data_IF_849767011882
#
_entry.id   IF_849767011882
#
_cell.length_a   1.000
_cell.length_b   1.000
_cell.length_c   1.000
_cell.angle_alpha   90.00
_cell.angle_beta   90.00
_cell.angle_gamma   90.00
#
_symmetry.space_group_name_H-M   'P 1'
#
loop_
_entity.id
_entity.type
_entity.pdbx_description
1 polymer ?
#
# COMPACT_ATOMS: atom_id res chain seq x y z
N UNK A 1 20.57 25.13 20.34
CA UNK A 1 20.43 23.70 19.15
C UNK A 1 18.86 23.03 19.33
N UNK A 2 18.36 23.51 18.40
CA UNK A 2 16.94 23.42 17.95
C UNK A 2 17.00 21.73 17.73
N UNK A 3 15.91 20.75 18.62
CA UNK A 3 16.22 19.72 18.89
C UNK A 3 15.07 19.27 17.81
N UNK A 4 15.78 18.84 16.71
CA UNK A 4 14.95 18.06 14.96
C UNK A 4 14.41 17.01 15.33
N UNK A 5 12.91 17.13 15.23
CA UNK A 5 12.43 15.29 16.05
C UNK A 5 12.49 14.39 14.37
N UNK A 6 12.22 13.40 15.26
CA UNK A 6 12.86 12.43 13.96
C UNK A 6 11.68 11.59 13.62
N UNK A 7 10.51 12.82 13.85
CA UNK A 7 9.05 12.16 13.29
C UNK A 7 9.00 13.65 12.22
N UNK A 8 8.66 13.03 11.02
CA UNK A 8 8.48 13.87 9.57
C UNK A 8 7.00 14.17 9.45
N UNK A 9 6.25 15.30 10.10
CA UNK A 9 5.17 15.61 10.29
C UNK A 9 4.18 15.15 8.77
N UNK A 10 5.35 15.97 7.89
CA UNK A 10 4.81 15.75 6.71
C UNK A 10 4.27 14.31 6.00
N UNK A 11 5.20 13.19 6.33
CA UNK A 11 4.53 11.65 5.78
C UNK A 11 3.44 11.25 6.13
N UNK A 12 3.14 11.92 7.87
CA UNK A 12 1.73 11.83 8.18
C UNK A 12 0.36 12.60 7.96
N UNK A 13 1.03 13.53 7.25
CA UNK A 13 -0.45 14.31 5.91
C UNK A 13 -0.08 13.59 5.02
N UNK A 14 0.40 13.05 3.96
CA UNK A 14 0.76 11.90 3.39
C UNK A 14 -0.17 11.02 2.86
N UNK A 15 0.50 10.15 4.39
CA UNK A 15 -0.31 8.71 4.48
C UNK A 15 -1.75 9.19 4.81
N UNK A 16 -2.12 10.14 5.45
CA UNK A 16 -3.36 10.67 5.69
C UNK A 16 -4.42 10.90 4.31
N UNK A 17 -4.02 11.88 3.75
CA UNK A 17 -4.25 12.01 2.36
C UNK A 17 -4.26 11.16 1.39
N UNK A 18 -3.42 9.85 1.42
CA UNK A 18 -3.59 8.94 0.68
C UNK A 18 -4.81 7.80 1.08
N UNK A 19 -4.86 8.04 2.19
CA UNK A 19 -6.34 6.70 3.20
C UNK A 19 -7.51 7.02 2.09
N UNK A 20 -7.74 8.46 2.13
CA UNK A 20 -8.98 9.26 1.77
C UNK A 20 -8.97 8.94 0.50
N UNK A 21 -7.52 9.28 -0.48
CA UNK A 21 -7.59 8.96 -2.09
C UNK A 21 -7.95 7.68 -2.13
N UNK A 22 -7.39 6.40 -1.35
CA UNK A 22 -7.75 5.04 -1.18
C UNK A 22 -9.08 4.56 -1.22
N UNK A 23 -9.90 5.04 -0.97
CA UNK A 23 -11.69 5.13 -0.88
C UNK A 23 -12.37 5.65 -1.83
N UNK A 24 -11.57 7.01 -2.33
CA UNK A 24 -11.86 7.57 -3.53
C UNK A 24 -11.66 6.29 -4.74
N UNK A 25 -10.45 6.13 -5.11
CA UNK A 25 -9.65 4.99 -6.24
C UNK A 25 -10.65 3.71 -6.22
N UNK A 26 -10.60 3.08 -5.09
CA UNK A 26 -11.11 1.63 -5.27
C UNK A 26 -12.57 1.72 -5.27
N UNK A 27 -13.34 2.74 -5.05
CA UNK A 27 -15.10 3.12 -5.27
C UNK A 27 -15.09 3.06 -7.10
N UNK A 28 -14.19 3.87 -7.19
CA UNK A 28 -14.21 4.02 -8.66
C UNK A 28 -13.70 2.57 -9.76
N UNK A 29 -12.67 2.02 -9.26
CA UNK A 29 -12.12 1.05 -10.05
C UNK A 29 -13.11 -0.01 -9.70
N UNK A 30 -14.04 -0.44 -8.70
CA UNK A 30 -14.87 -0.99 -8.76
C UNK A 30 -16.27 -1.00 -9.02
N UNK A 31 -17.04 0.08 -9.23
CA UNK A 31 -18.15 0.47 -9.20
C UNK A 31 -18.40 1.02 -10.77
N UNK A 32 -17.19 1.76 -11.21
CA UNK A 32 -17.65 2.85 -12.61
C UNK A 32 -17.29 1.86 -13.76
N UNK A 33 -18.18 2.00 -14.90
CA UNK A 33 -17.90 1.19 -16.22
C UNK A 33 -16.59 1.72 -16.74
N UNK A 34 -15.84 0.71 -17.58
CA UNK A 34 -14.72 0.85 -18.40
C UNK A 34 -14.51 2.36 -18.85
N UNK A 35 -15.66 2.54 -19.67
CA UNK A 35 -15.38 4.38 -20.34
C UNK A 35 -15.77 5.09 -19.52
N UNK A 36 -16.36 4.65 -18.50
CA UNK A 36 -15.97 6.30 -17.27
C UNK A 36 -14.81 6.08 -16.74
N UNK A 37 -13.66 5.13 -16.47
CA UNK A 37 -13.20 5.32 -16.15
C UNK A 37 -11.80 5.36 -17.15
N UNK A 38 -11.64 5.12 -18.35
CA UNK A 38 -10.94 5.94 -18.92
C UNK A 38 -11.27 6.55 -19.98
N UNK A 39 -12.32 7.43 -20.42
CA UNK A 39 -12.72 8.23 -20.98
C UNK A 39 -13.38 9.92 -20.46
N UNK A 40 -13.96 9.22 -19.25
CA UNK A 40 -13.99 10.58 -18.80
C UNK A 40 -12.57 11.20 -18.00
N UNK A 41 -12.78 12.56 -18.13
CA UNK A 41 -11.49 13.05 -17.64
C UNK A 41 -11.16 13.05 -15.87
N UNK A 42 -12.85 13.27 -15.04
CA UNK A 42 -12.69 12.89 -13.56
C UNK A 42 -12.03 11.18 -13.37
N UNK A 43 -12.68 10.28 -14.13
CA UNK A 43 -12.44 9.02 -13.80
C UNK A 43 -10.93 8.87 -14.25
N UNK A 44 -10.78 9.21 -15.33
CA UNK A 44 -9.31 9.16 -16.18
C UNK A 44 -8.16 9.99 -14.90
N UNK A 45 -8.23 11.08 -14.30
CA UNK A 45 -7.72 11.41 -13.37
C UNK A 45 -8.05 10.36 -12.09
N UNK A 46 -9.10 10.15 -11.57
CA UNK A 46 -8.52 9.38 -10.35
C UNK A 46 -8.31 7.79 -10.13
N UNK A 47 -8.59 7.57 -11.57
CA UNK A 47 -7.12 6.38 -12.03
C UNK A 47 -6.12 6.07 -12.07
N UNK A 48 -5.11 7.36 -12.71
CA UNK A 48 -4.42 7.96 -12.37
C UNK A 48 -3.31 8.32 -10.85
N UNK A 49 -4.25 9.08 -10.34
CA UNK A 49 -4.30 9.19 -8.70
C UNK A 49 -3.80 7.38 -8.11
N UNK A 50 -4.86 6.60 -8.44
CA UNK A 50 -4.99 5.13 -8.57
C UNK A 50 -2.85 4.88 -8.61
N UNK A 51 -2.18 5.27 -9.43
CA UNK A 51 -1.41 4.68 -9.41
C UNK A 51 -0.06 5.20 -8.30
N UNK A 52 -0.58 6.03 -7.47
CA UNK A 52 0.41 6.60 -6.36
C UNK A 52 0.47 5.67 -4.73
N UNK A 53 0.22 4.02 -5.60
CA UNK A 53 0.90 2.96 -4.27
C UNK A 53 2.31 2.92 -4.12
N UNK A 54 3.41 3.58 -4.92
CA UNK A 54 4.73 3.08 -4.90
C UNK A 54 4.65 4.85 -3.43
N UNK A 55 4.10 5.47 -3.19
CA UNK A 55 4.29 6.60 -2.24
C UNK A 55 4.51 6.04 -0.60
N UNK A 56 3.17 4.92 -0.70
CA UNK A 56 2.98 4.29 0.65
C UNK A 56 3.86 3.40 1.42
N UNK A 57 4.78 2.86 0.05
CA UNK A 57 5.88 2.08 0.42
C UNK A 57 6.91 2.61 0.78
N UNK A 58 7.11 3.87 -0.04
CA UNK A 58 8.41 4.61 -0.06
C UNK A 58 8.28 5.25 1.72
N UNK A 59 7.15 5.61 2.13
CA UNK A 59 6.60 6.41 3.25
C UNK A 59 7.07 5.35 4.27
N UNK A 60 6.59 4.27 3.72
CA UNK A 60 6.98 3.15 4.84
C UNK A 60 8.46 2.48 5.40
N UNK A 61 9.03 2.41 4.07
CA UNK A 61 10.75 2.33 4.41
C UNK A 61 11.33 3.62 4.69
N UNK A 62 10.93 4.80 4.63
CA UNK A 62 11.83 5.77 5.98
C UNK A 62 11.10 6.07 6.96
N UNK A 63 9.84 5.42 7.49
CA UNK A 63 9.63 5.90 8.54
C UNK A 63 9.88 4.45 9.39
N UNK A 64 9.91 3.47 8.51
CA UNK A 64 10.58 1.98 9.12
C UNK A 64 12.57 2.32 9.92
N UNK A 65 13.12 3.21 8.84
CA UNK A 65 14.61 3.11 9.10
C UNK A 65 14.30 4.44 10.58
N UNK A 66 13.44 5.79 10.46
CA UNK A 66 13.95 6.49 11.81
C UNK A 66 13.17 5.48 13.12
N UNK A 67 12.20 4.36 13.42
CA UNK A 67 11.33 4.38 14.42
C UNK A 67 12.19 3.56 15.16
N UNK A 68 12.01 4.01 16.53
CA UNK A 68 13.09 3.82 17.42
C UNK A 68 12.66 2.17 18.13
N UNK A 69 11.42 1.75 17.86
CA UNK A 69 11.26 0.27 18.06
C UNK A 69 10.86 -0.72 16.95
N UNK A 70 12.16 -0.57 16.09
CA UNK A 70 11.63 -1.49 14.96
C UNK A 70 13.42 -2.98 15.11
N UNK A 71 13.19 -3.59 16.61
CA UNK A 71 13.97 -4.72 15.92
C UNK A 71 14.14 -5.88 15.09
N UNK A 72 14.14 -6.90 14.63
CA UNK A 72 13.98 -7.82 13.71
C UNK A 72 12.75 -8.51 14.22
N UNK A 73 12.73 -9.13 15.63
CA UNK A 73 11.67 -9.56 16.31
C UNK A 73 10.48 -8.36 16.13
N UNK A 74 10.40 -7.07 16.69
CA UNK A 74 9.49 -6.48 16.02
C UNK A 74 8.73 -6.57 15.00
N UNK A 75 9.68 -6.69 13.97
CA UNK A 75 9.41 -6.14 12.65
C UNK A 75 8.67 -7.36 12.39
N UNK A 76 9.13 -9.05 12.81
CA UNK A 76 8.52 -9.87 12.33
C UNK A 76 7.43 -10.27 12.81
N UNK A 77 7.27 -9.96 13.79
CA UNK A 77 5.82 -10.04 14.62
C UNK A 77 4.66 -9.00 13.98
N UNK A 78 5.10 -8.14 13.22
CA UNK A 78 4.61 -7.11 12.62
C UNK A 78 4.26 -7.78 11.48
N UNK A 79 4.52 -7.98 10.47
CA UNK A 79 4.78 -9.12 9.00
C UNK A 79 4.01 -9.89 9.68
N UNK A 80 3.86 -10.82 10.64
CA UNK A 80 2.97 -11.92 10.82
C UNK A 80 1.60 -10.95 10.59
N UNK A 81 1.26 -10.32 11.84
CA UNK A 81 -0.11 -9.70 12.22
C UNK A 81 -0.65 -9.07 10.63
N UNK A 82 -0.06 -8.33 10.00
CA UNK A 82 -0.36 -7.78 8.69
C UNK A 82 -0.51 -8.91 8.21
N UNK A 83 -0.14 -10.17 7.22
CA UNK A 83 -0.44 -11.42 7.29
C UNK A 83 -1.66 -11.76 7.35
N UNK A 84 -2.16 -11.79 8.67
CA UNK A 84 -3.20 -12.65 9.10
C UNK A 84 -4.46 -11.77 9.14
N UNK A 85 -4.00 -10.00 9.25
CA UNK A 85 -5.01 -8.88 8.78
C UNK A 85 -5.25 -9.41 7.27
N UNK A 86 -4.35 -9.35 6.10
CA UNK A 86 -4.89 -9.77 5.38
C UNK A 86 -5.60 -10.70 4.72
N UNK A 87 -5.79 -12.00 5.32
CA UNK A 87 -6.04 -13.18 5.06
C UNK A 87 -7.73 -13.00 5.72
N UNK A 88 -7.47 -12.42 7.11
CA UNK A 88 -8.87 -11.73 7.24
C UNK A 88 -9.71 -10.95 6.51
N UNK A 89 -9.44 -9.94 5.95
CA UNK A 89 -9.62 -8.71 4.88
C UNK A 89 -10.21 -9.65 3.94
N UNK A 90 -9.61 -10.11 3.03
CA UNK A 90 -10.18 -10.99 1.91
C UNK A 90 -10.96 -11.91 2.30
N UNK A 91 -11.45 -12.99 3.52
CA UNK A 91 -12.55 -13.44 3.99
C UNK A 91 -13.25 -12.76 4.29
N UNK A 92 -13.25 -11.62 4.63
CA UNK A 92 -14.63 -10.65 5.08
C UNK A 92 -14.92 -10.04 3.33
N UNK A 93 -13.92 -9.64 2.22
CA UNK A 93 -14.30 -8.84 1.03
C UNK A 93 -15.18 -9.75 0.67
N UNK A 94 -15.16 -11.01 0.08
CA UNK A 94 -15.28 -12.55 -0.30
C UNK A 94 -16.14 -13.34 0.20
N UNK A 95 -15.78 -14.04 0.86
CA UNK A 95 -16.25 -15.12 1.19
C UNK A 95 -17.39 -14.75 1.82
N UNK A 96 -17.87 -13.89 3.10
CA UNK A 96 -19.21 -13.12 3.31
C UNK A 96 -19.80 -13.05 2.04
N UNK A 97 -19.38 -12.33 1.24
CA UNK A 97 -20.47 -11.88 0.31
C UNK A 97 -21.02 -13.09 -0.42
N UNK A 98 -20.33 -14.19 -0.56
CA UNK A 98 -20.49 -15.44 -1.80
C UNK A 98 -21.70 -16.10 -1.01
N UNK A 99 -21.43 -16.23 0.42
CA UNK A 99 -22.40 -17.72 1.72
C UNK A 99 -23.58 -16.74 1.67
N UNK A 100 -23.15 -15.18 1.50
CA UNK A 100 -24.74 -15.35 1.73
C UNK A 100 -25.64 -14.48 0.10
N UNK A 101 -25.20 -15.36 -0.84
CA UNK A 101 -25.85 -14.84 -1.84
C UNK A 101 -25.65 -13.84 -2.55
N UNK A 102 -24.93 -12.66 -2.38
CA UNK A 102 -25.36 -11.47 -2.99
C UNK A 102 -23.55 -10.97 -3.62
N UNK A 103 -22.88 -11.90 -3.59
CA UNK A 103 -21.42 -11.64 -4.85
C UNK A 103 -22.13 -11.29 -6.09
N UNK A 104 -22.20 -10.65 -7.04
CA UNK A 104 -22.92 -10.31 -8.47
C UNK A 104 -22.51 -10.68 -9.44
N UNK A 105 -23.31 -11.48 -10.47
CA UNK A 105 -22.28 -12.05 -11.16
C UNK A 105 -22.16 -11.34 -12.23
N UNK A 106 -21.54 -10.12 -12.61
CA UNK A 106 -21.23 -9.33 -13.03
C UNK A 106 -19.13 -9.54 -12.63
N UNK A 107 -19.03 -9.95 -11.29
CA UNK A 107 -17.89 -10.10 -10.54
C UNK A 107 -17.33 -11.62 -10.94
N UNK A 108 -18.07 -12.46 -10.89
CA UNK A 108 -17.96 -13.83 -11.31
C UNK A 108 -17.49 -14.23 -12.85
N UNK A 109 -18.00 -13.59 -13.70
CA UNK A 109 -17.86 -13.36 -15.11
C UNK A 109 -16.66 -13.17 -15.67
N UNK A 110 -16.26 -11.46 -15.04
CA UNK A 110 -14.82 -10.97 -14.98
C UNK A 110 -13.39 -12.00 -15.32
N UNK A 111 -13.83 -13.37 -14.22
CA UNK A 111 -12.77 -14.25 -13.97
C UNK A 111 -12.87 -15.24 -14.85
N UNK A 112 -13.90 -15.10 -15.66
CA UNK A 112 -14.38 -15.96 -16.69
C UNK A 112 -14.36 -17.41 -15.91
N UNK A 113 -15.41 -17.27 -14.98
CA UNK A 113 -15.96 -18.33 -13.59
C UNK A 113 -17.27 -18.99 -13.81
N UNK A 114 -16.91 -20.17 -14.69
CA UNK A 114 -18.37 -20.98 -15.28
C UNK A 114 -19.05 -21.82 -14.24
N UNK A 115 -18.26 -22.31 -12.79
CA UNK A 115 -18.75 -23.30 -11.99
C UNK A 115 -19.21 -22.36 -10.65
N UNK A 116 -19.76 -22.98 -9.97
CA UNK A 116 -20.01 -22.34 -8.56
C UNK A 116 -19.26 -21.52 -7.66
N UNK A 117 -19.36 -20.31 -7.27
CA UNK A 117 -18.11 -19.33 -6.70
C UNK A 117 -17.38 -20.07 -5.38
N UNK A 118 -18.08 -21.15 -5.09
CA UNK A 118 -17.50 -22.05 -3.72
C UNK A 118 -16.44 -22.81 -4.29
N UNK A 119 -15.93 -23.35 -5.49
CA UNK A 119 -14.97 -23.61 -6.23
C UNK A 119 -13.26 -22.81 -5.83
N UNK A 120 -14.12 -21.39 -5.88
CA UNK A 120 -13.29 -19.90 -5.95
C UNK A 120 -12.94 -19.64 -4.47
N UNK A 121 -13.26 -20.62 -3.53
CA UNK A 121 -13.43 -19.94 -1.97
C UNK A 121 -12.16 -19.56 -1.85
N UNK A 122 -10.85 -20.54 -1.85
CA UNK A 122 -9.22 -20.52 -1.54
C UNK A 122 -8.85 -19.72 -2.47
N UNK A 123 -8.60 -19.42 -3.76
CA UNK A 123 -8.55 -18.15 -4.45
C UNK A 123 -9.00 -16.86 -3.99
N UNK A 124 -10.32 -16.62 -3.63
CA UNK A 124 -10.57 -15.59 -3.22
C UNK A 124 -10.02 -14.87 -1.43
N UNK A 125 -9.42 -16.11 -1.04
CA UNK A 125 -8.90 -15.79 0.08
C UNK A 125 -6.89 -15.52 0.09
N UNK A 126 -6.62 -16.55 -0.86
CA UNK A 126 -5.40 -16.57 -1.09
C UNK A 126 -4.90 -15.04 -1.93
N UNK A 127 -6.28 -14.27 -2.75
CA UNK A 127 -5.74 -12.97 -3.56
C UNK A 127 -4.41 -12.29 -2.78
N UNK A 128 -3.56 -11.82 -3.74
CA UNK A 128 -2.47 -11.39 -3.21
C UNK A 128 -3.00 -9.87 -3.11
N UNK A 129 -2.64 -8.81 -2.11
CA UNK A 129 -2.81 -7.75 -1.66
C UNK A 129 -2.18 -6.75 -1.22
N UNK A 130 -1.82 -5.70 -1.47
CA UNK A 130 -0.67 -4.93 -0.45
C UNK A 130 -0.52 -5.47 0.90
N UNK A 131 -1.51 -5.68 1.79
CA UNK A 131 -0.74 -5.91 3.14
C UNK A 131 -0.33 -7.54 3.00
N UNK A 132 -0.84 -8.65 2.46
CA UNK A 132 0.15 -9.63 2.36
C UNK A 132 1.72 -8.84 1.97
N UNK A 133 1.55 -8.64 0.68
CA UNK A 133 2.94 -7.69 -0.05
C UNK A 133 3.61 -6.89 1.46
N UNK A 134 3.11 -5.89 2.12
CA UNK A 134 3.68 -5.02 3.40
C UNK A 134 4.00 -6.52 3.99
N UNK A 135 3.13 -7.11 4.79
CA UNK A 135 3.41 -8.40 5.77
C UNK A 135 4.72 -9.38 5.75
N UNK A 136 4.85 -10.03 4.07
CA UNK A 136 5.68 -10.41 3.58
C UNK A 136 7.29 -9.75 3.52
N UNK A 137 6.91 -8.42 2.85
CA UNK A 137 8.37 -7.51 2.98
C UNK A 137 8.89 -6.97 3.99
N UNK A 138 8.39 -6.62 5.48
CA UNK A 138 8.55 -6.67 7.00
C UNK A 138 9.70 -7.85 7.33
N UNK A 139 9.28 -8.82 6.62
CA UNK A 139 10.64 -9.96 7.28
C UNK A 139 11.80 -9.83 6.71
N UNK A 140 11.65 -9.46 5.24
CA UNK A 140 12.97 -9.41 4.51
C UNK A 140 13.87 -7.80 5.12
N UNK A 141 13.02 -6.96 5.57
CA UNK A 141 13.53 -5.17 5.25
C UNK A 141 13.47 -5.51 6.68
N UNK A 142 13.48 -6.16 7.29
CA UNK A 142 13.81 -6.14 9.24
C UNK A 142 15.01 -6.57 8.95
N UNK A 143 15.51 -7.82 8.02
CA UNK A 143 16.98 -8.29 8.13
C UNK A 143 17.49 -7.13 7.72
N UNK A 144 17.39 -6.53 6.40
CA UNK A 144 18.05 -5.64 5.70
C UNK A 144 18.55 -4.56 6.55
N UNK A 145 17.83 -3.88 7.65
CA UNK A 145 18.13 -2.83 8.25
C UNK A 145 18.97 -3.36 9.73
N UNK A 146 18.95 -4.60 10.07
CA UNK A 146 19.77 -5.22 10.65
C UNK A 146 21.27 -5.80 10.43
N UNK A 147 21.39 -5.91 9.05
CA UNK A 147 22.67 -6.33 9.06
C UNK A 147 23.40 -5.41 7.95
N UNK A 148 22.53 -4.54 7.23
CA UNK A 148 23.22 -3.53 5.67
C UNK A 148 23.53 -2.22 6.85
N UNK A 149 24.52 -1.86 7.05
CA UNK A 149 24.89 -0.87 7.39
C UNK A 149 24.86 0.88 6.29
N UNK A 150 25.34 0.41 5.48
CA UNK A 150 25.28 1.84 4.64
C UNK A 150 24.51 2.05 3.46
N UNK A 151 23.57 3.15 3.83
CA UNK A 151 22.53 3.59 2.69
C UNK A 151 22.70 3.12 1.05
N UNK A 152 23.88 3.47 0.44
CA UNK A 152 24.36 2.56 -0.61
C UNK A 152 23.90 1.18 -0.87
N UNK A 153 24.07 0.16 0.07
CA UNK A 153 24.30 -1.67 0.04
C UNK A 153 22.84 -1.37 -0.10
N UNK A 154 21.83 -0.34 1.01
CA UNK A 154 20.33 -0.71 0.88
C UNK A 154 19.51 -0.32 -0.61
N UNK A 155 19.73 0.93 -1.21
CA UNK A 155 19.95 1.30 -2.61
C UNK A 155 20.53 0.22 -3.66
N UNK A 156 21.48 -0.69 -3.71
CA UNK A 156 21.82 -1.69 -4.36
C UNK A 156 21.11 -2.65 -4.44
N UNK A 157 20.63 -2.91 -3.31
CA UNK A 157 19.39 -4.11 -2.81
C UNK A 157 18.05 -3.87 -3.72
N UNK A 158 17.91 -2.52 -3.22
CA UNK A 158 16.54 -2.31 -3.88
C UNK A 158 16.58 -2.91 -5.48
N UNK A 159 17.78 -2.09 -6.27
CA UNK A 159 17.43 -1.96 -7.78
C UNK A 159 17.97 -3.74 -8.15
N UNK A 160 19.06 -4.29 -7.11
CA UNK A 160 18.79 -5.77 -7.85
C UNK A 160 17.51 -6.08 -7.76
N UNK A 161 16.77 -6.26 -6.52
CA UNK A 161 15.59 -6.74 -6.67
C UNK A 161 14.41 -6.37 -8.05
N UNK A 162 14.70 -4.57 -8.39
CA UNK A 162 14.25 -4.65 -9.73
C UNK A 162 14.40 -5.13 -10.55
N UNK A 163 15.84 -5.15 -10.87
CA UNK A 163 16.29 -5.85 -11.83
C UNK A 163 16.04 -7.08 -11.92
N UNK A 164 16.35 -8.06 -11.16
CA UNK A 164 16.11 -9.46 -11.12
C UNK A 164 14.49 -9.95 -11.07
N UNK A 165 13.41 -9.54 -10.67
CA UNK A 165 12.03 -9.37 -10.85
C UNK A 165 11.43 -10.14 -12.02
N UNK A 166 11.78 -9.27 -13.04
CA UNK A 166 11.35 -9.85 -14.49
C UNK A 166 11.73 -11.00 -15.07
N UNK A 167 13.06 -11.02 -14.60
CA UNK A 167 13.55 -12.31 -15.35
C UNK A 167 13.42 -13.77 -14.45
N UNK A 168 12.74 -14.13 -13.42
CA UNK A 168 11.82 -14.90 -12.96
C UNK A 168 10.47 -14.83 -12.69
N UNK A 169 9.95 -13.71 -13.41
CA UNK A 169 8.60 -13.88 -13.21
C UNK A 169 7.84 -14.72 -14.50
N UNK A 170 6.71 -15.76 -14.30
CA UNK A 170 6.28 -16.32 -15.55
C UNK A 170 7.15 -17.62 -15.29
N UNK A 171 7.76 -18.26 -14.35
CA UNK A 171 7.97 -19.80 -13.95
C UNK A 171 7.20 -20.48 -13.03
N UNK A 172 6.59 -21.38 -13.83
CA UNK A 172 5.63 -22.32 -13.15
C UNK A 172 6.36 -23.82 -13.18
N UNK A 173 5.97 -24.66 -12.06
CA UNK A 173 6.33 -25.74 -11.84
C UNK A 173 4.74 -26.87 -12.15
N UNK A 174 4.80 -28.23 -11.78
CA UNK A 174 3.81 -29.14 -12.06
C UNK A 174 3.02 -29.12 -10.91
N UNK A 175 3.34 -28.35 -9.68
CA UNK A 175 2.81 -28.70 -8.30
C UNK A 175 2.05 -26.93 -8.06
N UNK A 176 1.09 -26.99 -7.87
CA UNK A 176 0.20 -25.77 -7.63
C UNK A 176 0.55 -24.98 -6.71
N UNK A 177 1.41 -25.88 -5.52
CA UNK A 177 1.72 -25.15 -3.72
C UNK A 177 2.55 -23.99 -4.07
N UNK A 178 3.97 -24.90 -5.32
CA UNK A 178 4.66 -23.92 -5.18
C UNK A 178 5.24 -22.46 -6.54
N UNK A 179 3.68 -22.86 -7.26
CA UNK A 179 3.41 -21.48 -8.32
C UNK A 179 2.70 -20.94 -7.05
N UNK A 180 1.67 -21.13 -6.52
CA UNK A 180 1.53 -20.07 -5.79
C UNK A 180 2.59 -19.26 -5.16
N UNK A 181 3.43 -19.83 -4.16
CA UNK A 181 4.01 -19.37 -3.60
C UNK A 181 5.54 -18.81 -4.56
N UNK A 182 5.61 -18.81 -5.79
CA UNK A 182 5.93 -18.32 -6.77
C UNK A 182 5.76 -16.97 -7.02
N UNK A 183 4.16 -16.82 -7.35
CA UNK A 183 3.46 -16.01 -8.07
C UNK A 183 3.19 -14.63 -6.27
N UNK A 184 3.59 -14.71 -5.20
CA UNK A 184 3.54 -14.04 -3.92
C UNK A 184 4.59 -13.31 -4.31
N UNK A 185 5.66 -14.38 -4.76
CA UNK A 185 7.20 -13.31 -5.08
C UNK A 185 7.01 -12.83 -6.44
N UNK A 186 6.68 -12.84 -7.17
CA UNK A 186 6.99 -12.70 -8.44
C UNK A 186 5.24 -12.77 -9.89
N UNK A 187 6.04 -11.46 -10.20
CA UNK A 187 4.74 -11.35 -11.38
C UNK A 187 4.10 -12.94 -12.30
N UNK A 188 3.14 -12.75 -12.47
CA UNK A 188 2.55 -14.10 -13.77
C UNK A 188 1.38 -13.46 -14.48
N UNK A 189 1.62 -13.51 -15.45
CA UNK A 189 0.50 -13.27 -16.56
C UNK A 189 -0.80 -13.50 -16.70
N UNK A 190 -1.27 -14.32 -16.29
CA UNK A 190 -2.66 -14.32 -15.71
C UNK A 190 -3.21 -16.05 -15.76
N UNK A 191 -4.20 -15.84 -14.83
CA UNK A 191 -5.26 -15.08 -13.89
C UNK A 191 -4.39 -14.56 -12.83
N UNK A 192 -3.43 -13.48 -12.27
CA UNK A 192 -3.18 -12.94 -11.33
C UNK A 192 -3.96 -13.42 -9.91
N UNK A 193 -3.53 -14.49 -9.72
CA UNK A 193 -3.67 -14.27 -8.30
C UNK A 193 -3.45 -13.18 -7.17
N UNK A 194 -2.20 -12.69 -7.81
CA UNK A 194 -1.55 -11.67 -6.58
C UNK A 194 -1.52 -10.32 -7.42
N UNK A 195 -2.04 -9.56 -6.98
CA UNK A 195 -1.98 -8.28 -7.84
C UNK A 195 -0.56 -7.25 -7.40
N UNK A 196 -0.16 -7.74 -6.08
CA UNK A 196 0.67 -6.87 -5.54
C UNK A 196 2.22 -8.28 -5.00
N UNK A 197 2.79 -8.74 -6.11
CA UNK A 197 3.66 -9.49 -5.63
C UNK A 197 4.78 -8.89 -5.13
N UNK A 198 5.70 -9.51 -4.10
CA UNK A 198 6.49 -9.05 -3.15
C UNK A 198 7.50 -8.06 -4.43
N UNK A 199 8.13 -8.77 -5.64
CA UNK A 199 8.95 -8.31 -6.44
C UNK A 199 8.14 -8.10 -7.56
N UNK A 200 8.56 -6.71 -8.18
CA UNK A 200 9.29 -6.16 -7.47
C UNK A 200 8.90 -4.97 -6.45
N UNK A 201 7.48 -4.46 -6.09
CA UNK A 201 7.13 -4.05 -5.57
C UNK A 201 8.13 -3.58 -3.79
N UNK A 202 8.74 -4.46 -3.39
CA UNK A 202 9.34 -3.92 -2.42
C UNK A 202 10.61 -3.10 -2.16
N UNK A 203 11.05 -3.19 -3.51
CA UNK A 203 12.30 -2.26 -4.14
C UNK A 203 11.53 -0.73 -3.50
N UNK A 204 10.51 -0.46 -3.94
CA UNK A 204 9.89 1.22 -3.43
C UNK A 204 9.93 1.27 -1.95
N UNK A 205 10.18 0.04 -1.20
CA UNK A 205 9.86 0.41 0.58
C UNK A 205 11.62 0.27 0.69
N UNK A 206 12.62 -0.68 -0.18
CA UNK A 206 13.66 -0.39 -0.10
C UNK A 206 14.63 0.82 -0.08
N UNK A 207 14.03 1.41 -1.14
CA UNK A 207 14.46 2.79 -1.72
C UNK A 207 14.35 3.87 -0.63
N UNK A 208 12.30 3.77 -0.30
CA UNK A 208 11.96 4.60 1.20
C UNK A 208 12.90 3.96 2.39
N UNK A 209 13.91 2.98 2.61
CA UNK A 209 15.21 2.82 3.23
C UNK A 209 16.31 3.49 3.03
N UNK A 210 16.68 3.18 2.15
CA UNK A 210 17.53 4.50 1.58
C UNK A 210 17.38 5.81 2.29
N UNK A 211 16.43 6.38 1.97
CA UNK A 211 15.80 8.15 2.35
C UNK A 211 15.98 7.94 3.80
N UNK A 212 15.02 6.88 4.49
CA UNK A 212 15.05 7.16 5.96
C UNK A 212 16.67 6.75 6.84
N UNK A 213 17.70 6.16 5.72
CA UNK A 213 18.80 6.09 6.19
C UNK A 213 19.73 7.61 6.19
N UNK A 214 19.69 7.96 4.57
CA UNK A 214 20.28 9.45 4.52
C UNK A 214 19.46 10.64 6.02
N UNK A 215 18.15 10.16 6.18
CA UNK A 215 17.23 11.28 6.64
C UNK A 215 18.65 11.48 8.25
N UNK A 216 18.56 10.07 8.79
CA UNK A 216 19.25 10.11 9.89
C UNK A 216 20.94 10.56 10.09
N UNK A 217 21.67 10.36 8.51
CA UNK A 217 22.64 11.07 8.51
C UNK A 217 22.80 12.43 8.15
N UNK A 218 21.52 13.64 8.04
CA UNK A 218 21.92 14.45 7.57
C UNK A 218 21.03 15.05 8.78
N UNK A 219 21.60 14.17 9.96
CA UNK A 219 20.73 14.78 11.66
C UNK A 219 19.44 15.30 11.55
N UNK A 220 18.35 14.51 10.86
CA UNK A 220 17.19 14.95 10.84
C UNK A 220 16.59 15.85 10.13
N UNK A 221 17.84 16.42 9.41
CA UNK A 221 17.04 17.71 8.36
C UNK A 221 16.44 17.34 7.06
N UNK A 222 15.09 17.37 7.34
CA UNK A 222 13.70 17.34 6.59
C UNK A 222 14.00 18.24 5.22
N UNK A 223 14.21 19.33 5.26
CA UNK A 223 14.48 20.10 4.10
C UNK A 223 15.46 19.62 2.60
N UNK A 224 16.57 19.16 3.36
CA UNK A 224 17.81 19.27 2.90
C UNK A 224 17.14 17.02 2.43
N UNK A 225 16.55 16.05 3.14
CA UNK A 225 15.99 15.06 2.43
C UNK A 225 15.26 15.43 1.88
N UNK A 226 13.96 16.06 1.59
CA UNK A 226 12.97 16.24 0.26
C UNK A 226 13.79 16.62 -0.72
N UNK A 227 15.06 17.92 -1.10
CA UNK A 227 15.42 18.11 -1.81
C UNK A 227 16.30 17.26 -2.37
N UNK A 228 16.75 16.57 -1.96
CA UNK A 228 17.50 15.11 -2.01
C UNK A 228 16.88 14.10 -2.97
N UNK A 229 16.00 13.88 -2.74
CA UNK A 229 14.45 13.38 -3.03
C UNK A 229 14.10 13.77 -4.51
N UNK A 230 14.04 15.02 -4.36
CA UNK A 230 13.65 15.30 -6.04
C UNK A 230 14.68 15.64 -6.98
N UNK A 231 16.34 15.89 -6.63
CA UNK A 231 17.43 15.54 -7.45
C UNK A 231 17.75 13.90 -7.80
N UNK A 232 16.94 13.06 -6.60
CA UNK A 232 17.02 11.79 -7.17
C UNK A 232 16.31 11.18 -8.06
N UNK A 233 14.49 11.88 -7.84
CA UNK A 233 13.79 11.53 -8.37
C UNK A 233 13.71 12.12 -10.08
N UNK A 234 14.41 13.45 -10.20
CA UNK A 234 14.63 13.52 -11.55
C UNK A 234 15.50 13.06 -12.51
N UNK A 235 16.46 12.27 -11.74
CA UNK A 235 17.36 11.32 -12.32
C UNK A 235 16.96 9.49 -12.60
N UNK A 236 15.81 9.75 -11.65
CA UNK A 236 15.45 8.38 -12.00
C UNK A 236 14.19 8.16 -13.21
N UNK A 237 13.71 9.68 -12.89
CA UNK A 237 12.70 9.59 -14.03
C UNK A 237 13.35 9.56 -16.10
N UNK A 238 15.07 10.76 -15.67
CA UNK A 238 15.52 10.62 -16.64
C UNK A 238 16.06 9.06 -17.37
N UNK A 239 16.43 8.10 -16.25
CA UNK A 239 16.62 6.59 -16.93
C UNK A 239 15.54 5.61 -17.12
N UNK A 240 14.47 5.94 -16.14
CA UNK A 240 12.88 4.78 -16.28
C UNK A 240 11.98 5.44 -17.36
N UNK A 241 11.92 6.53 -17.88
CA UNK A 241 11.00 7.37 -18.86
C UNK A 241 11.34 6.42 -20.05
N UNK A 242 12.71 7.22 -20.43
CA UNK A 242 12.91 5.84 -22.07
C UNK A 242 12.98 4.47 -21.77
N UNK A 243 13.31 3.60 -20.63
CA UNK A 243 13.05 2.55 -20.40
C UNK A 243 11.38 2.16 -21.16
N UNK A 244 11.02 2.31 -20.19
CA UNK A 244 8.81 2.45 -20.12
C UNK A 244 8.23 2.83 -21.96
N UNK A 245 8.88 3.85 -22.17
CA UNK A 245 8.39 4.46 -23.64
C UNK A 245 9.21 4.00 -24.78
N UNK A 246 9.99 3.31 -25.05
CA UNK A 246 10.60 2.98 -25.47
C UNK A 246 10.69 0.72 -26.02
N UNK A 247 10.45 0.73 -24.37
CA UNK A 247 10.85 -0.71 -24.11
C UNK A 247 9.51 -1.31 -23.31
N UNK A 248 8.05 -1.05 -23.45
CA UNK A 248 7.30 -1.04 -22.67
C UNK A 248 6.96 -2.60 -21.83
N UNK A 249 7.18 -3.34 -23.09
CA UNK A 249 6.66 -4.61 -22.79
C UNK A 249 7.38 -5.24 -21.79
N UNK A 250 8.88 -4.87 -21.56
CA UNK A 250 9.88 -5.47 -20.65
C UNK A 250 9.86 -4.89 -19.24
N UNK A 251 9.46 -3.33 -19.59
CA UNK A 251 9.88 -2.21 -18.40
C UNK A 251 8.57 -2.06 -17.47
N UNK A 252 7.54 -2.29 -18.05
CA UNK A 252 5.86 -1.71 -17.75
C UNK A 252 4.99 -3.04 -17.56
N UNK A 253 5.02 -3.50 -18.53
CA UNK A 253 3.55 -4.38 -18.81
C UNK A 253 2.68 -4.49 -17.89
N UNK A 254 2.04 -3.26 -17.58
CA UNK A 254 0.62 -3.21 -16.53
C UNK A 254 1.15 -2.69 -15.57
N UNK A 255 0.42 -1.85 -14.86
CA UNK A 255 0.50 -1.65 -13.37
C UNK A 255 1.60 -2.44 -12.44
N UNK A 256 0.78 -3.59 -12.35
CA UNK A 256 1.02 -4.94 -11.23
C UNK A 256 1.92 -5.43 -12.05
N UNK A 257 2.88 -5.57 -13.21
CA UNK A 257 3.67 -6.04 -13.72
C UNK A 257 5.08 -5.61 -14.57
N UNK A 258 5.53 -4.79 -13.13
CA UNK A 258 6.22 -3.43 -13.80
C UNK A 258 8.06 -4.60 -13.77
N UNK A 259 8.71 -3.67 -14.72
CA UNK A 259 9.53 -4.51 -15.28
C UNK A 259 11.04 -3.49 -14.40
N UNK A 260 12.08 -3.71 -14.38
CA UNK A 260 13.37 -2.64 -13.76
C UNK A 260 13.20 -0.90 -13.82
N UNK A 261 12.70 -0.53 -15.66
CA UNK A 261 12.11 0.36 -16.26
C UNK A 261 11.27 1.27 -15.28
N UNK A 262 10.22 0.19 -15.21
CA UNK A 262 9.10 0.62 -14.31
C UNK A 262 9.52 1.07 -13.30
N UNK A 263 10.20 0.39 -12.69
CA UNK A 263 9.96 0.52 -11.04
C UNK A 263 11.02 2.09 -10.74
N UNK A 264 12.05 2.03 -11.60
CA UNK A 264 13.22 3.25 -11.38
C UNK A 264 12.05 4.49 -11.90
N UNK A 265 11.20 4.02 -12.91
CA UNK A 265 10.41 5.70 -13.58
C UNK A 265 9.45 5.89 -12.37
N UNK A 266 8.48 5.23 -11.59
CA UNK A 266 7.45 5.18 -10.67
C UNK A 266 8.28 6.01 -9.41
N UNK A 267 9.48 5.30 -8.88
CA UNK A 267 10.34 5.87 -8.05
C UNK A 267 10.23 7.19 -7.99
N UNK A 268 10.47 7.98 -9.23
CA UNK A 268 11.36 8.83 -9.69
C UNK A 268 10.03 9.89 -9.29
N UNK A 269 9.07 9.71 -9.80
CA UNK A 269 7.96 10.18 -10.12
C UNK A 269 6.97 10.46 -8.69
N UNK A 270 7.35 9.59 -7.99
CA UNK A 270 6.92 9.19 -6.49
C UNK A 270 7.93 10.26 -5.44
N UNK A 271 9.05 10.37 -5.50
CA UNK A 271 9.97 10.95 -4.89
C UNK A 271 9.75 12.62 -5.27
N UNK A 272 9.87 13.02 -6.59
CA UNK A 272 9.08 14.24 -7.00
C UNK A 272 7.79 14.84 -6.23
N UNK A 273 6.86 13.71 -6.17
CA UNK A 273 5.55 13.96 -5.97
C UNK A 273 5.87 14.02 -4.15
N UNK A 274 6.24 13.58 -3.62
CA UNK A 274 6.68 13.57 -1.89
C UNK A 274 7.45 14.78 -1.63
N UNK A 275 8.43 15.75 -2.81
CA UNK A 275 8.80 16.75 -2.06
C UNK A 275 8.11 18.03 -2.74
N UNK A 276 6.93 17.53 -3.56
CA UNK A 276 5.93 18.52 -3.89
C UNK A 276 5.41 18.93 -2.95
N UNK A 277 4.38 17.55 -2.42
CA UNK A 277 3.84 17.44 -0.94
C UNK A 277 4.37 18.02 0.38
N UNK A 278 5.58 17.58 0.44
CA UNK A 278 6.58 18.38 1.30
C UNK A 278 6.62 20.27 1.57
N UNK A 279 6.67 20.35 0.26
CA UNK A 279 6.88 22.22 0.00
C UNK A 279 5.32 22.36 -0.05
N UNK A 280 3.91 21.80 0.01
CA UNK A 280 2.75 22.39 0.34
C UNK A 280 2.76 21.90 1.45
N UNK A 281 3.02 20.88 2.43
CA UNK A 281 2.70 20.92 3.89
C UNK A 281 3.24 21.12 4.91
N UNK A 282 4.32 22.11 4.24
CA UNK A 282 5.51 22.65 5.23
C UNK A 282 4.58 24.27 5.58
N UNK A 283 3.87 24.29 4.59
CA UNK A 283 3.24 25.75 4.74
C UNK A 283 1.71 25.91 5.74
N UNK A 284 1.41 24.57 5.71
CA UNK A 284 0.02 23.89 6.20
C UNK A 284 -0.14 24.82 7.69
N UNK A 285 -0.64 25.61 8.54
CA UNK A 285 -1.30 25.60 9.78
C UNK A 285 -1.90 24.26 9.95
N UNK A 286 -1.28 24.26 11.47
CA UNK A 286 -2.44 22.98 11.96
C UNK A 286 -4.00 23.96 12.37
N UNK A 287 -5.02 23.14 11.36
CA UNK A 287 -6.07 23.48 11.47
C UNK A 287 -7.04 21.88 11.57
N UNK A 288 -8.18 21.99 11.55
CA UNK A 288 -9.15 20.34 11.94
C UNK A 288 -9.08 19.78 10.68
N UNK A 289 -8.57 20.37 9.27
CA UNK A 289 -7.91 19.39 8.11
C UNK A 289 -6.87 18.75 8.24
N UNK A 290 -5.21 19.21 8.78
CA UNK A 290 -4.72 18.53 9.16
C UNK A 290 -4.88 17.58 10.51
N UNK A 291 -6.01 17.81 11.17
CA UNK A 291 -5.86 16.88 12.08
C UNK A 291 -6.55 15.93 11.87
N UNK A 292 -7.43 16.00 10.90
CA UNK A 292 -8.40 15.09 10.07
C UNK A 292 -7.11 14.05 9.33
N UNK A 293 -6.36 14.59 8.63
CA UNK A 293 -5.19 13.92 8.25
C UNK A 293 -4.09 13.02 9.29
N UNK A 294 -3.79 13.50 9.93
CA UNK A 294 -3.37 13.03 10.82
C UNK A 294 -4.41 11.74 11.56
N UNK A 295 -5.63 12.05 12.16
CA UNK A 295 -6.65 10.84 12.61
C UNK A 295 -6.54 9.94 11.52
N UNK A 296 -6.26 10.00 10.02
CA UNK A 296 -6.40 8.98 9.02
C UNK A 296 -5.05 8.24 9.02
N UNK A 297 -3.94 9.16 9.15
CA UNK A 297 -2.63 8.16 8.83
C UNK A 297 -2.28 7.66 10.21
N UNK A 298 -2.83 7.31 11.69
CA UNK A 298 -2.83 7.07 12.63
C UNK A 298 -3.92 5.50 12.49
N UNK A 299 -4.90 5.69 12.01
CA UNK A 299 -5.95 4.82 11.48
C UNK A 299 -5.49 4.16 9.74
N UNK A 300 -4.47 4.39 9.62
CA UNK A 300 -4.16 3.99 7.78
C UNK A 300 -4.70 2.21 8.15
N UNK A 301 -4.42 1.25 8.48
CA UNK A 301 -4.59 0.30 8.20
C UNK A 301 -5.72 -0.08 8.49
N UNK A 302 -6.62 -0.18 9.82
CA UNK A 302 -8.00 -0.32 10.02
C UNK A 302 -8.96 0.24 8.91
N UNK A 303 -9.07 1.60 8.62
CA UNK A 303 -9.17 2.43 7.38
C UNK A 303 -8.95 1.87 6.18
N UNK A 304 -8.11 1.00 5.84
CA UNK A 304 -7.72 0.25 4.48
C UNK A 304 -8.59 -1.01 4.45
N UNK A 305 -8.77 -1.73 5.93
CA UNK A 305 -9.40 -3.34 5.49
C UNK A 305 -10.92 -2.44 5.80
N UNK A 306 -11.83 -1.70 6.69
CA UNK A 306 -12.85 -0.99 6.56
C UNK A 306 -13.51 -1.02 5.25
N UNK A 307 -12.60 0.30 4.38
CA UNK A 307 -13.33 0.63 3.25
C UNK A 307 -13.05 -0.31 2.11
N UNK A 308 -12.15 -1.48 2.50
CA UNK A 308 -12.28 -2.90 1.52
C UNK A 308 -13.32 -3.56 1.55
N UNK A 309 -13.83 -3.61 3.07
CA UNK A 309 -14.62 -4.51 3.13
C UNK A 309 -16.04 -4.04 2.60
N UNK A 310 -16.04 -3.09 3.06
CA UNK A 310 -17.71 -2.03 3.05
C UNK A 310 -17.65 -1.82 1.69
N UNK A 311 -16.78 -1.52 0.41
CA UNK A 311 -16.88 -1.14 -0.98
C UNK A 311 -17.15 -2.74 -1.63
N UNK A 312 -16.49 -3.62 -1.05
CA UNK A 312 -16.89 -5.04 -1.56
C UNK A 312 -18.02 -5.73 -1.57
N UNK A 313 -18.70 -5.66 0.05
CA UNK A 313 -20.24 -5.73 0.26
C UNK A 313 -20.92 -4.33 -0.44
N UNK A 314 -20.79 -3.65 -0.60
CA UNK A 314 -21.71 -2.95 -1.52
C UNK A 314 -21.73 -3.21 -2.65
N UNK A 315 -20.75 -4.11 -3.75
CA UNK A 315 -21.56 -4.64 -4.73
C UNK A 315 -22.12 -5.12 -5.03
N UNK A 316 -22.70 -6.24 -4.17
CA UNK A 316 -23.99 -7.13 -4.29
C UNK A 316 -25.26 -6.30 -3.87
N UNK A 317 -25.03 -5.10 -3.63
CA UNK A 317 -26.26 -3.86 -3.25
C UNK A 317 -26.01 -3.15 -4.86
N UNK A 318 -25.14 -2.50 -4.90
CA UNK A 318 -25.26 -1.51 -6.30
C UNK A 318 -24.02 -2.31 -7.49
N UNK A 319 -24.07 -2.97 -7.28
CA UNK A 319 -23.50 -3.89 -8.92
C UNK A 319 -21.99 -3.82 -8.97
N UNK A 320 -21.29 -4.20 -10.27
CA UNK A 320 -20.37 -4.35 -10.39
C UNK A 320 -19.74 -3.56 -11.69
N UNK A 321 -19.34 -2.68 -12.09
CA UNK A 321 -18.64 -1.59 -12.56
C UNK A 321 -19.25 -1.50 -13.74
N UNK A 322 -20.56 -1.44 -13.65
CA UNK A 322 -21.93 -1.09 -14.53
C UNK A 322 -22.00 0.40 -14.49
N UNK A 323 -21.64 1.21 -13.55
CA UNK A 323 -22.28 2.64 -13.39
C UNK A 323 -21.50 3.86 -14.22
N UNK A 324 -22.18 4.72 -14.15
CA UNK A 324 -21.69 6.50 -15.11
C UNK A 324 -21.13 7.04 -13.95
N UNK A 325 -20.21 8.06 -14.43
CA UNK A 325 -19.75 8.91 -13.44
C UNK A 325 -20.08 9.42 -12.06
N UNK A 326 -21.28 9.81 -12.51
CA UNK A 326 -22.19 10.66 -11.32
C UNK A 326 -22.75 9.80 -10.40
N UNK A 327 -23.57 8.67 -10.85
CA UNK A 327 -23.76 7.48 -9.72
C UNK A 327 -22.69 6.93 -8.80
N UNK A 328 -21.23 6.83 -9.33
CA UNK A 328 -19.90 6.12 -8.45
C UNK A 328 -19.46 7.53 -7.61
N UNK A 329 -19.62 9.24 -8.23
CA UNK A 329 -18.92 10.13 -7.00
C UNK A 329 -20.37 10.40 -6.32
N UNK A 330 -21.53 9.76 -6.27
CA UNK A 330 -22.29 9.57 -4.72
C UNK A 330 -21.98 8.32 -4.22
N UNK A 331 -21.54 7.48 -4.75
CA UNK A 331 -21.05 6.06 -3.85
C UNK A 331 -19.46 6.03 -3.18
N UNK A 332 -18.52 7.62 -3.48
CA UNK A 332 -17.61 8.01 -3.26
C UNK A 332 -17.86 8.89 -1.68
N UNK A 333 -18.83 9.87 -1.93
CA UNK A 333 -19.24 10.39 -0.28
C UNK A 333 -19.53 9.29 0.38
N UNK A 334 -20.90 8.22 -0.46
CA UNK A 334 -21.32 7.05 1.22
C UNK A 334 -20.51 6.34 1.60
N UNK A 335 -19.23 6.19 0.96
CA UNK A 335 -17.87 4.87 1.19
C UNK A 335 -17.12 5.79 2.30
N UNK A 336 -17.09 7.50 1.75
CA UNK A 336 -16.10 8.56 2.85
C UNK A 336 -16.95 8.04 4.45
N UNK A 337 -18.01 8.11 4.21
CA UNK A 337 -19.00 8.35 5.54
C UNK A 337 -19.29 7.57 5.98
N UNK A 338 -19.18 6.53 5.71
CA UNK A 338 -19.76 4.99 6.23
C UNK A 338 -17.91 4.44 6.80
N UNK A 339 -17.21 4.38 5.92
CA UNK A 339 -15.68 4.54 6.25
C UNK A 339 -15.31 5.62 7.71
N UNK A 340 -15.33 6.46 7.73
CA UNK A 340 -15.27 7.41 8.86
C UNK A 340 -16.16 6.95 9.99
N UNK A 341 -17.27 6.77 9.48
CA UNK A 341 -18.15 6.32 10.51
C UNK A 341 -17.89 4.68 11.81
N UNK A 342 -17.40 4.12 10.63
CA UNK A 342 -17.41 2.64 11.01
C UNK A 342 -15.92 3.02 12.09
N UNK A 343 -14.80 3.55 11.78
CA UNK A 343 -13.60 3.55 12.22
C UNK A 343 -13.97 4.52 13.74
N UNK A 344 -14.65 5.36 13.34
CA UNK A 344 -15.32 5.92 14.69
C UNK A 344 -15.78 5.12 15.99
N UNK A 345 -16.74 4.50 15.29
CA UNK A 345 -17.28 3.46 16.24
C UNK A 345 -16.24 2.28 16.79
N UNK A 346 -15.70 2.01 16.31
CA UNK A 346 -14.30 0.79 16.39
C UNK A 346 -13.23 1.90 17.48
N UNK A 347 -13.27 3.11 17.44
CA UNK A 347 -12.45 3.61 17.84
C UNK A 347 -12.72 3.69 20.10
N UNK A 348 -14.47 4.24 19.26
CA UNK A 348 -15.48 4.14 20.56
C UNK A 348 -15.09 2.80 21.48
N UNK A 349 -15.33 1.46 20.76
CA UNK A 349 -15.22 0.49 21.32
C UNK A 349 -14.03 0.49 21.94
N UNK A 350 -12.57 0.48 21.37
CA UNK A 350 -11.26 0.10 21.94
C UNK A 350 -11.18 1.05 23.04
N UNK A 351 -11.85 2.39 23.44
CA UNK A 351 -11.46 2.93 24.88
C UNK A 351 -12.43 2.55 25.61
N UNK A 352 -13.53 2.07 25.33
CA UNK A 352 -14.30 1.48 26.52
C UNK A 352 -13.83 -0.12 27.09
N UNK A 353 -13.39 -0.32 26.07
CA UNK A 353 -12.51 -2.10 26.54
C UNK A 353 -11.16 -2.42 27.19
N UNK A 354 -10.49 -0.94 26.75
CA UNK A 354 -9.71 -0.03 27.68
C UNK A 354 -9.76 0.33 29.38
N UNK A 355 -11.04 1.38 29.59
CA UNK A 355 -11.64 1.26 30.60
C UNK A 355 -11.68 0.23 31.77
N UNK A 356 -12.12 -0.92 31.13
CA UNK A 356 -13.24 -2.34 31.86
C UNK A 356 -12.07 -3.36 32.36
N UNK A 357 -10.47 -3.00 31.22
CA UNK A 357 -9.60 -3.85 31.60
C UNK A 357 -8.76 -3.23 32.40
N UNK A 358 -8.37 -3.22 34.16
CA UNK A 358 -7.25 -3.13 34.92
C UNK A 358 -6.35 -3.15 34.16
N UNK A 359 -4.95 -1.90 33.75
CA UNK A 359 -4.24 -2.64 33.23
C UNK A 359 -3.11 -2.87 34.43
N UNK A 360 -2.84 -4.62 33.97
CA UNK A 360 -2.04 -5.12 35.10
C UNK A 360 -0.73 -4.83 35.17
N UNK A 361 -0.69 -4.00 35.99
CA UNK A 361 1.47 -3.44 36.38
C UNK A 361 2.09 -4.30 35.81
N UNK A 362 2.54 -4.10 34.99
CA UNK A 362 3.99 -4.89 34.64
C UNK A 362 4.54 -4.80 35.97
N UNK A 363 5.27 -5.51 36.67
CA UNK A 363 6.19 -5.62 37.58
C UNK A 363 6.99 -6.13 36.42
N UNK A 364 7.88 -4.97 36.10
CA UNK A 364 9.31 -5.08 35.61
C UNK A 364 10.35 -3.53 35.81
N UNK A 365 9.45 -2.77 36.88
CA UNK A 365 10.27 -1.55 37.13
C UNK A 365 11.11 -1.99 38.89
N UNK A 366 12.09 -2.88 39.32
CA UNK A 366 12.75 -2.80 39.47
C UNK A 366 13.94 -3.56 39.02
N UNK A 367 15.47 -2.90 38.88
CA UNK A 367 16.40 -3.40 38.78
C UNK A 367 16.80 -2.48 37.55
N UNK A 368 17.73 -1.53 37.56
CA UNK A 368 18.64 -0.44 38.45
C UNK A 368 18.96 0.47 38.41
N UNK A 369 19.42 1.11 39.06
CA UNK A 369 20.44 2.54 39.06
C UNK A 369 21.69 2.54 38.81
#
# INVERSE_FOLDING_TARGET
MEQKSKRIAALDLIKGMSVIGMIIIHTMLIYANVKSQSESAVGSFIVFLGRGTAIFMICMGITFMTSTHQSLKSSVKRGILLLLAAFFMNFMKFIVPAVLGFAPDNFIQKYGWHGPIEQQYMYLVMLGDILQLAGISLLFVGFIREYVKNKYGILAIALLIALVSREVSGIHVDYPVFNYISDLFFSNDYPAYIYFPVFPWMSFIIIGMFFGKWYLELNYNSKQLFRNMLYVGILFVALGAPLVFLYGDYHYNGFYHMGPGGVIYFAGWTLIFLWAIFRITTKMKENKFTSLLKYCSRNLTSMYMIQWILISWGKGIFGYRQHGIAFVLMLILLYLILTFTVQALLDILKKKKSITLPQSISADETVLK
#
